data_IF_104029813111
#
_entry.id   IF_104029813111
#
_cell.length_a   1.000
_cell.length_b   1.000
_cell.length_c   1.000
_cell.angle_alpha   90.00
_cell.angle_beta   90.00
_cell.angle_gamma   90.00
#
_symmetry.space_group_name_H-M   'P 1'
#
loop_
_entity.id
_entity.type
_entity.pdbx_description
1 polymer ?
#
# COMPACT_ATOMS: atom_id res chain seq x y z
N UNK A 1 25.31 26.81 -32.21
CA UNK A 1 26.67 26.69 -31.45
C UNK A 1 26.67 26.12 -30.30
N UNK A 2 27.04 25.69 -29.77
CA UNK A 2 27.37 24.36 -28.58
C UNK A 2 28.21 25.46 -27.39
N UNK A 3 27.75 25.35 -26.21
CA UNK A 3 28.94 24.53 -25.09
C UNK A 3 28.10 24.75 -23.91
N UNK A 4 27.77 23.23 -23.22
CA UNK A 4 28.66 22.92 -21.99
C UNK A 4 28.63 23.26 -20.88
N UNK A 5 28.04 22.90 -19.36
CA UNK A 5 28.21 21.45 -18.76
C UNK A 5 29.30 22.35 -17.94
N UNK A 6 28.54 21.94 -16.57
CA UNK A 6 29.26 21.43 -15.52
C UNK A 6 28.44 21.36 -14.20
N UNK A 7 28.12 20.39 -13.67
CA UNK A 7 27.78 20.04 -12.17
C UNK A 7 28.53 19.50 -11.19
N UNK A 8 28.13 20.13 -9.98
CA UNK A 8 29.40 19.28 -8.86
C UNK A 8 28.51 19.01 -8.20
N UNK A 9 28.51 17.49 -7.73
CA UNK A 9 27.89 16.75 -6.94
C UNK A 9 28.84 16.43 -6.01
N UNK A 10 28.87 16.45 -4.67
CA UNK A 10 29.12 15.99 -3.60
C UNK A 10 29.16 14.72 -2.84
N UNK A 11 29.21 14.09 -2.71
CA UNK A 11 29.15 12.86 -2.26
C UNK A 11 29.37 12.42 -1.10
N UNK A 12 28.57 11.85 -0.23
CA UNK A 12 28.60 11.99 1.27
C UNK A 12 29.13 10.54 1.42
N UNK A 13 29.89 10.05 2.41
CA UNK A 13 30.16 8.04 2.81
C UNK A 13 28.48 7.71 4.37
N UNK A 14 28.67 6.66 3.55
CA UNK A 14 27.81 5.56 4.63
C UNK A 14 28.51 5.71 6.08
N UNK A 15 27.19 5.42 7.02
CA UNK A 15 27.57 4.55 8.10
C UNK A 15 26.42 4.38 8.95
N UNK A 16 26.10 2.71 9.00
CA UNK A 16 24.66 2.40 9.71
C UNK A 16 25.13 2.19 11.38
N UNK A 17 23.95 2.63 11.96
CA UNK A 17 23.59 2.42 13.84
C UNK A 17 22.72 1.51 13.78
N UNK A 18 22.56 -0.25 13.90
CA UNK A 18 23.10 -0.67 15.04
C UNK A 18 21.39 -0.35 15.81
N UNK A 19 20.79 -1.45 15.88
CA UNK A 19 20.06 -1.66 17.01
C UNK A 19 19.99 -1.84 17.99
N UNK A 20 19.41 -1.58 19.19
CA UNK A 20 19.30 -1.46 20.06
C UNK A 20 18.63 -2.45 21.20
N UNK A 21 18.80 -3.78 22.20
CA UNK A 21 18.45 -4.70 22.75
C UNK A 21 18.13 -4.26 24.01
N UNK A 22 16.90 -4.70 24.45
CA UNK A 22 16.73 -4.65 25.65
C UNK A 22 17.79 -5.76 26.74
N UNK A 23 18.06 -5.03 27.70
CA UNK A 23 18.11 -6.37 29.09
C UNK A 23 18.32 -5.49 30.67
N UNK A 24 17.61 -6.31 30.97
CA UNK A 24 16.87 -5.85 32.28
C UNK A 24 17.94 -5.21 33.82
N UNK A 25 17.33 -4.52 34.32
CA UNK A 25 18.00 -4.10 35.56
C UNK A 25 17.43 -4.68 36.86
N UNK A 26 17.71 -6.04 37.22
CA UNK A 26 17.45 -6.40 38.51
C UNK A 26 18.85 -5.65 39.73
N UNK A 27 18.30 -4.91 40.31
CA UNK A 27 18.81 -4.83 41.83
C UNK A 27 18.35 -4.52 43.09
N UNK A 28 17.77 -5.06 43.84
CA UNK A 28 17.58 -4.70 45.34
C UNK A 28 18.56 -3.49 45.89
N UNK A 29 17.98 -2.96 46.63
CA UNK A 29 18.75 -2.15 47.65
C UNK A 29 17.00 -2.25 48.70
N UNK A 30 17.42 -2.25 50.05
CA UNK A 30 16.87 -1.98 51.27
C UNK A 30 17.44 -0.68 51.97
N UNK A 31 16.36 -0.23 52.32
CA UNK A 31 16.68 0.82 53.44
C UNK A 31 15.30 1.59 53.77
N UNK A 32 15.18 1.32 55.51
CA UNK A 32 13.61 1.73 56.35
C UNK A 32 14.40 3.49 56.59
N UNK A 33 13.15 4.01 56.44
CA UNK A 33 13.74 5.70 57.47
C UNK A 33 11.85 5.79 57.75
N UNK A 34 11.70 5.75 58.97
CA UNK A 34 10.62 6.60 59.53
C UNK A 34 11.02 8.24 59.30
N UNK A 35 9.66 9.04 58.97
CA UNK A 35 10.03 10.67 59.31
C UNK A 35 8.15 10.72 58.72
N UNK A 36 7.49 11.57 59.73
CA UNK A 36 6.40 12.03 59.26
C UNK A 36 6.57 13.29 58.63
N UNK A 37 5.82 13.27 57.90
CA UNK A 37 5.68 14.58 57.21
C UNK A 37 3.78 14.10 56.50
N UNK A 38 3.03 15.01 57.09
CA UNK A 38 1.65 15.63 56.36
C UNK A 38 1.71 15.52 55.03
N UNK A 39 1.71 15.66 53.98
CA UNK A 39 1.29 15.74 52.32
C UNK A 39 0.23 15.56 51.61
N UNK A 40 0.05 16.23 51.71
CA UNK A 40 -1.71 15.94 50.74
C UNK A 40 -1.18 15.16 49.61
N UNK A 41 -2.40 13.99 49.60
CA UNK A 41 -2.93 13.52 49.01
C UNK A 41 -4.13 13.62 48.19
N UNK A 42 -3.07 14.63 47.34
CA UNK A 42 -4.31 15.11 45.80
C UNK A 42 -4.19 14.40 44.56
N UNK A 43 -4.28 14.06 43.96
CA UNK A 43 -5.33 13.73 42.37
C UNK A 43 -3.33 12.74 41.66
N UNK A 44 -3.80 11.50 42.09
CA UNK A 44 -3.53 10.60 41.37
C UNK A 44 -4.21 9.52 40.90
N UNK A 45 -5.10 9.61 40.66
CA UNK A 45 -6.41 8.91 39.68
C UNK A 45 -6.53 9.13 38.91
N UNK A 46 -5.50 8.70 37.54
CA UNK A 46 -5.40 8.58 36.33
C UNK A 46 -6.04 7.56 35.76
N UNK A 47 -7.82 7.59 36.09
CA UNK A 47 -8.35 6.33 35.29
C UNK A 47 -7.96 6.11 33.78
N UNK A 48 -6.72 5.37 33.49
CA UNK A 48 -6.89 4.70 32.38
C UNK A 48 -8.11 3.74 32.15
N UNK A 49 -8.56 4.49 31.64
CA UNK A 49 -10.28 3.95 30.96
C UNK A 49 -9.85 2.65 29.52
N UNK A 50 -9.83 1.48 30.37
CA UNK A 50 -9.68 0.12 29.36
C UNK A 50 -10.98 0.21 29.10
N UNK A 51 -10.75 0.17 27.53
CA UNK A 51 -12.67 -0.08 26.82
C UNK A 51 -12.86 -1.37 27.52
N UNK A 52 -14.41 -1.06 28.05
CA UNK A 52 -15.13 -2.26 28.93
C UNK A 52 -15.34 -3.58 27.23
N UNK A 53 -14.73 -4.34 27.30
CA UNK A 53 -15.11 -5.97 26.60
C UNK A 53 -16.50 -5.63 26.42
N UNK A 54 -16.77 -6.35 25.24
CA UNK A 54 -18.31 -6.77 24.84
C UNK A 54 -18.88 -7.58 26.16
N UNK A 55 -17.96 -8.44 26.71
CA UNK A 55 -18.53 -9.18 27.92
C UNK A 55 -19.06 -8.67 29.43
N UNK A 56 -18.34 -7.01 29.52
CA UNK A 56 -18.54 -6.57 30.30
C UNK A 56 -19.97 -5.56 30.27
N UNK A 57 -20.20 -5.04 29.02
CA UNK A 57 -21.24 -4.21 28.57
C UNK A 57 -22.98 -5.65 28.97
N UNK A 58 -22.37 -6.91 28.32
CA UNK A 58 -23.37 -7.84 28.58
C UNK A 58 -23.71 -7.99 30.41
N UNK A 59 -22.37 -7.88 30.67
CA UNK A 59 -22.55 -8.12 32.16
C UNK A 59 -23.64 -7.29 32.93
N UNK A 60 -22.95 -5.77 32.38
CA UNK A 60 -24.19 -4.67 32.74
C UNK A 60 -25.71 -4.30 32.37
N UNK A 61 -25.46 -5.16 31.17
CA UNK A 61 -27.04 -5.00 30.87
C UNK A 61 -27.84 -6.02 31.71
N UNK A 62 -27.41 -7.13 31.82
CA UNK A 62 -28.29 -8.39 33.00
C UNK A 62 -28.47 -7.71 34.17
N UNK A 63 -26.97 -7.18 34.72
CA UNK A 63 -27.37 -6.30 36.06
C UNK A 63 -29.34 -5.82 35.97
N UNK A 64 -28.56 -4.61 34.93
CA UNK A 64 -29.70 -3.76 34.96
C UNK A 64 -30.87 -4.45 34.50
N UNK A 65 -31.04 -5.53 34.40
CA UNK A 65 -32.68 -6.26 33.78
C UNK A 65 -33.03 -7.22 35.13
N UNK A 66 -31.75 -7.50 35.73
CA UNK A 66 -32.17 -8.04 37.39
C UNK A 66 -32.73 -6.67 38.35
N UNK A 67 -32.28 -5.67 38.46
CA UNK A 67 -32.52 -4.79 38.86
C UNK A 67 -33.91 -4.23 38.68
N UNK A 68 -34.23 -4.27 37.29
CA UNK A 68 -35.09 -3.83 36.48
C UNK A 68 -36.74 -4.21 37.19
N UNK A 69 -36.18 -6.00 37.13
CA UNK A 69 -37.01 -7.07 37.92
C UNK A 69 -37.30 -6.76 39.20
N UNK A 70 -36.81 -6.60 40.39
CA UNK A 70 -36.72 -6.54 41.53
C UNK A 70 -37.63 -4.98 41.93
N UNK A 71 -37.37 -4.02 41.27
CA UNK A 71 -37.64 -2.59 41.05
C UNK A 71 -39.25 -3.07 41.20
N UNK A 72 -39.31 -4.06 40.04
CA UNK A 72 -41.05 -4.09 40.11
C UNK A 72 -42.10 -4.63 40.81
N UNK A 73 -41.36 -5.82 41.45
CA UNK A 73 -41.50 -6.45 42.32
C UNK A 73 -41.62 -5.73 43.58
N UNK A 74 -40.93 -4.83 44.05
CA UNK A 74 -40.96 -4.13 45.17
C UNK A 74 -42.07 -2.92 44.95
N UNK A 75 -42.83 -2.46 44.04
CA UNK A 75 -43.42 -1.95 43.38
C UNK A 75 -44.82 -2.46 43.66
N UNK A 76 -45.18 -3.83 43.25
CA UNK A 76 -46.49 -4.51 42.99
C UNK A 76 -46.53 -4.89 44.76
N UNK A 77 -45.66 -4.75 45.59
CA UNK A 77 -45.86 -5.29 47.14
C UNK A 77 -46.17 -4.37 47.97
N UNK A 78 -45.98 -3.33 47.77
CA UNK A 78 -46.04 -2.13 48.15
C UNK A 78 -47.43 -1.34 47.80
N UNK A 79 -48.14 -1.87 46.46
CA UNK A 79 -49.39 -1.55 45.99
C UNK A 79 -50.51 -2.80 46.34
N UNK A 80 -50.12 -3.50 46.89
CA UNK A 80 -50.91 -4.62 47.64
C UNK A 80 -50.53 -4.24 48.78
N UNK A 81 -49.88 -3.77 49.47
CA UNK A 81 -49.75 -3.26 51.00
C UNK A 81 -50.52 -1.77 51.63
N UNK A 82 -50.56 -1.09 50.18
CA UNK A 82 -51.22 0.36 50.56
C UNK A 82 -53.26 -0.27 50.44
N UNK A 83 -53.25 -1.07 49.36
CA UNK A 83 -54.56 -1.67 48.68
C UNK A 83 -55.43 -2.29 50.39
N UNK A 84 -54.33 -3.50 51.14
CA UNK A 84 -54.70 -3.87 52.07
C UNK A 84 -55.22 -2.58 53.29
N UNK A 85 -53.90 -1.62 53.55
CA UNK A 85 -54.04 -0.75 54.87
C UNK A 85 -55.47 0.02 54.13
N UNK A 86 -56.06 0.67 53.26
CA UNK A 86 -56.76 0.92 52.93
C UNK A 86 -57.94 0.26 52.70
N UNK A 87 -58.48 -1.11 52.73
CA UNK A 87 -59.67 -1.96 53.37
C UNK A 87 -59.53 -2.04 54.98
N UNK A 88 -58.12 -2.53 55.54
CA UNK A 88 -58.34 -2.13 57.16
C UNK A 88 -59.16 -1.09 57.70
N UNK A 89 -58.91 0.26 56.86
CA UNK A 89 -58.81 1.83 57.36
C UNK A 89 -60.64 1.63 57.20
N UNK A 90 -61.00 1.09 55.86
CA UNK A 90 -62.20 0.95 55.02
C UNK A 90 -63.41 0.29 56.09
N UNK A 91 -63.25 -0.99 56.80
CA UNK A 91 -63.60 -2.11 57.68
C UNK A 91 -63.58 -1.14 59.18
N UNK A 92 -62.21 -0.60 59.36
CA UNK A 92 -62.72 -0.23 60.81
C UNK A 92 -63.60 0.95 61.41
N UNK A 93 -63.46 1.75 59.78
CA UNK A 93 -64.42 3.48 59.38
C UNK A 93 -65.89 2.61 59.82
N UNK A 94 -66.07 1.31 58.73
CA UNK A 94 -67.34 1.13 58.65
C UNK A 94 -67.70 0.54 59.85
N UNK A 95 -66.94 0.06 61.10
CA UNK A 95 -67.38 -0.83 62.23
C UNK A 95 -67.30 0.06 62.96
N UNK A 96 -67.04 1.29 63.19
CA UNK A 96 -67.01 2.26 63.99
C UNK A 96 -68.25 3.12 63.66
N UNK A 97 -68.24 3.55 62.62
CA UNK A 97 -70.22 3.57 62.01
C UNK A 97 -70.79 2.65 62.48
N UNK A 98 -70.94 1.39 62.42
CA UNK A 98 -72.17 0.75 63.13
C UNK A 98 -71.94 0.53 64.18
N UNK A 99 -70.82 0.33 64.98
CA UNK A 99 -71.29 0.62 66.69
C UNK A 99 -71.67 1.85 67.21
N UNK A 100 -71.42 2.99 66.78
CA UNK A 100 -71.91 4.36 66.95
C UNK A 100 -73.87 4.49 66.09
N UNK A 101 -74.25 3.68 65.19
CA UNK A 101 -75.59 3.72 65.02
C UNK A 101 -76.35 2.59 65.65
N UNK A 102 -75.45 1.51 66.51
CA UNK A 102 -76.23 0.44 67.35
C UNK A 102 -76.20 1.34 68.49
N UNK A 103 -75.56 1.77 69.23
CA UNK A 103 -75.24 2.73 70.22
C UNK A 103 -76.28 3.85 70.36
N UNK A 104 -76.78 4.66 69.39
CA UNK A 104 -77.46 5.62 69.10
C UNK A 104 -79.04 5.22 69.30
N UNK A 105 -79.64 3.95 69.12
CA UNK A 105 -80.68 3.49 69.03
C UNK A 105 -81.43 2.77 70.37
N UNK A 106 -80.56 2.68 71.50
CA UNK A 106 -81.06 1.54 72.17
C UNK A 106 -80.70 2.14 73.77
N UNK A 107 -80.92 3.51 73.80
CA UNK A 107 -80.91 4.33 74.99
C UNK A 107 -81.70 5.36 75.46
N UNK A 108 -83.06 4.49 74.61
CA UNK A 108 -84.38 5.42 75.21
C UNK A 108 -85.11 4.34 76.86
N UNK A 109 -84.43 4.60 77.50
CA UNK A 109 -84.84 3.83 78.57
C UNK A 109 -85.78 4.67 79.45
N UNK A 110 -87.00 4.42 78.92
CA UNK A 110 -88.14 4.49 79.55
C UNK A 110 -88.54 4.03 81.03
N UNK A 111 -88.51 4.34 82.32
CA UNK A 111 -88.55 4.13 83.29
C UNK A 111 -89.00 5.32 84.18
N UNK A 112 -90.05 5.66 83.85
CA UNK A 112 -91.08 6.56 84.73
C UNK A 112 -92.44 6.20 84.82
N UNK A 113 -91.92 5.19 85.66
CA UNK A 113 -93.43 5.14 86.32
C UNK A 113 -93.37 4.12 87.76
N UNK A 114 -93.45 4.36 88.68
CA UNK A 114 -93.68 3.22 89.98
C UNK A 114 -92.06 3.69 90.69
N UNK A 115 -90.86 4.56 90.47
CA UNK A 115 -89.84 4.97 90.97
C UNK A 115 -90.19 5.74 92.18
N UNK A 116 -89.67 5.79 93.68
CA UNK A 116 -89.92 6.75 94.96
C UNK A 116 -88.99 7.60 94.45
N UNK A 117 -89.21 8.95 94.97
CA UNK A 117 -88.84 10.62 94.30
C UNK A 117 -87.43 10.32 94.98
N UNK A 118 -86.87 9.99 95.70
CA UNK A 118 -85.40 9.15 95.88
C UNK A 118 -84.92 8.75 95.08
N UNK A 119 -85.48 7.50 94.66
CA UNK A 119 -84.95 6.94 93.72
C UNK A 119 -84.62 7.39 92.14
N UNK A 120 -85.39 8.75 91.64
CA UNK A 120 -85.13 9.65 90.61
C UNK A 120 -84.10 10.50 90.95
N UNK A 121 -83.49 10.48 91.94
CA UNK A 121 -82.59 11.76 92.41
C UNK A 121 -81.44 10.72 92.24
N UNK A 122 -81.63 10.03 92.74
CA UNK A 122 -79.99 8.81 92.73
C UNK A 122 -79.74 8.13 91.49
N UNK A 123 -80.61 7.98 90.13
CA UNK A 123 -80.60 8.13 88.89
C UNK A 123 -80.02 9.37 88.25
N UNK A 124 -80.22 10.53 88.98
CA UNK A 124 -80.08 11.78 88.08
C UNK A 124 -78.61 11.65 88.62
N UNK A 125 -77.98 11.19 89.71
CA UNK A 125 -76.91 11.63 90.73
C UNK A 125 -75.86 10.72 89.35
N UNK A 126 -76.71 9.48 89.48
CA UNK A 126 -75.70 7.81 88.73
C UNK A 126 -75.58 8.77 87.17
N UNK A 127 -76.50 9.42 86.18
CA UNK A 127 -76.40 10.36 84.91
C UNK A 127 -75.21 11.09 84.96
N UNK A 128 -75.36 12.16 86.14
CA UNK A 128 -74.88 13.26 85.97
C UNK A 128 -73.26 12.43 86.23
N UNK A 129 -72.85 11.85 87.06
CA UNK A 129 -71.15 11.15 87.29
C UNK A 129 -70.68 10.25 86.21
N UNK A 130 -71.76 10.32 85.23
CA UNK A 130 -71.48 9.38 84.11
C UNK A 130 -71.08 10.62 83.00
N UNK A 131 -71.63 11.47 83.13
CA UNK A 131 -71.40 12.10 81.77
C UNK A 131 -70.29 13.30 82.53
N UNK A 132 -69.88 13.66 84.08
CA UNK A 132 -68.32 13.55 84.15
C UNK A 132 -67.15 12.86 83.99
N UNK A 133 -67.73 11.57 84.25
CA UNK A 133 -66.84 10.86 83.80
C UNK A 133 -66.35 10.72 82.11
N UNK A 134 -67.53 10.97 81.47
CA UNK A 134 -67.29 11.25 80.14
C UNK A 134 -66.68 11.88 79.34
N UNK A 135 -66.70 13.53 79.71
CA UNK A 135 -66.10 14.51 79.70
C UNK A 135 -64.74 14.56 79.57
N UNK A 136 -64.07 13.90 81.12
CA UNK A 136 -63.00 13.54 81.25
C UNK A 136 -62.57 12.73 80.62
N UNK A 137 -63.20 11.39 80.35
CA UNK A 137 -62.48 10.46 79.41
C UNK A 137 -61.87 11.34 77.95
N UNK A 138 -63.43 12.08 77.69
CA UNK A 138 -63.27 12.84 76.20
C UNK A 138 -62.32 14.05 76.37
N UNK A 139 -61.65 14.96 77.39
CA UNK A 139 -60.71 15.59 77.19
C UNK A 139 -59.09 14.86 77.58
N UNK A 140 -58.94 13.53 78.20
CA UNK A 140 -57.85 12.74 78.13
C UNK A 140 -57.44 12.66 76.46
N UNK A 141 -58.59 11.86 75.78
CA UNK A 141 -58.65 11.05 74.08
C UNK A 141 -58.12 12.73 73.64
N UNK A 142 -58.75 13.61 73.40
CA UNK A 142 -58.56 14.69 73.00
C UNK A 142 -57.39 15.41 72.88
N UNK A 143 -56.62 15.27 74.30
CA UNK A 143 -55.48 15.41 74.11
C UNK A 143 -54.47 14.62 73.57
N UNK A 144 -54.60 13.33 73.54
CA UNK A 144 -53.99 11.90 72.99
C UNK A 144 -54.08 12.82 71.75
N UNK A 145 -55.43 13.01 71.19
CA UNK A 145 -55.05 13.15 69.71
C UNK A 145 -54.56 14.27 69.17
N UNK A 146 -54.35 15.53 69.67
CA UNK A 146 -53.65 16.68 69.85
C UNK A 146 -52.19 15.87 69.52
N UNK A 147 -51.54 15.22 70.36
CA UNK A 147 -50.10 15.16 70.23
C UNK A 147 -50.31 14.03 68.75
N UNK A 148 -50.51 13.26 68.51
CA UNK A 148 -50.98 12.34 67.58
C UNK A 148 -51.22 13.07 66.42
N UNK A 149 -51.83 14.11 65.87
CA UNK A 149 -52.05 14.74 65.12
C UNK A 149 -50.91 15.72 65.01
N UNK A 150 -50.10 16.40 65.83
CA UNK A 150 -48.86 17.15 66.07
C UNK A 150 -47.73 16.12 65.54
N UNK A 151 -47.96 15.20 65.74
CA UNK A 151 -46.52 14.02 65.13
C UNK A 151 -46.76 13.54 64.06
N UNK A 152 -47.69 14.06 63.20
CA UNK A 152 -48.50 13.47 61.96
C UNK A 152 -48.24 14.62 61.14
N UNK A 153 -48.38 15.89 61.39
CA UNK A 153 -47.96 16.81 60.94
C UNK A 153 -46.19 17.03 60.94
N UNK A 154 -45.63 16.96 62.00
CA UNK A 154 -43.99 16.69 61.93
C UNK A 154 -43.34 15.86 60.42
N UNK A 155 -44.69 14.49 60.96
CA UNK A 155 -43.92 13.38 59.81
C UNK A 155 -43.60 13.79 58.57
N UNK A 156 -45.33 14.44 58.17
CA UNK A 156 -45.62 14.78 56.86
C UNK A 156 -44.99 16.35 56.48
N UNK A 157 -44.43 16.94 56.95
CA UNK A 157 -43.66 18.20 56.92
C UNK A 157 -42.11 17.65 56.66
N UNK A 158 -41.70 16.69 57.12
CA UNK A 158 -40.07 16.17 56.93
C UNK A 158 -40.36 15.10 56.11
N UNK A 159 -41.10 14.49 54.99
CA UNK A 159 -41.58 13.58 54.00
C UNK A 159 -41.43 14.54 53.07
N UNK A 160 -42.18 15.43 52.86
CA UNK A 160 -42.61 16.74 52.00
C UNK A 160 -41.00 17.98 51.60
N UNK A 161 -39.95 17.85 52.68
CA UNK A 161 -38.82 18.19 52.57
C UNK A 161 -38.02 17.61 51.85
N UNK A 162 -37.64 16.26 52.56
CA UNK A 162 -36.85 15.22 51.68
C UNK A 162 -37.64 15.08 50.41
N UNK A 163 -39.18 15.19 49.87
CA UNK A 163 -39.11 14.95 48.63
C UNK A 163 -38.68 15.79 47.71
N UNK A 164 -38.77 17.39 47.90
CA UNK A 164 -38.35 18.08 47.52
C UNK A 164 -36.72 18.45 46.87
N UNK A 165 -35.85 17.76 48.03
CA UNK A 165 -34.81 17.85 47.98
C UNK A 165 -34.08 17.05 46.44
N UNK A 166 -34.84 15.54 47.01
CA UNK A 166 -35.08 14.83 46.09
C UNK A 166 -35.42 14.76 44.41
N UNK A 167 -36.23 15.83 44.70
CA UNK A 167 -36.55 16.22 42.95
C UNK A 167 -35.45 17.15 42.58
N UNK A 168 -35.11 18.15 43.43
CA UNK A 168 -33.94 19.28 42.85
C UNK A 168 -32.57 18.06 42.81
N UNK A 169 -32.40 16.96 43.14
CA UNK A 169 -30.73 16.27 42.77
C UNK A 169 -31.24 15.79 41.75
N UNK A 170 -32.70 15.30 41.78
CA UNK A 170 -32.90 14.14 40.17
C UNK A 170 -32.88 15.39 38.79
N UNK A 171 -33.46 16.43 38.95
CA UNK A 171 -33.71 17.49 38.06
C UNK A 171 -31.71 17.59 38.18
N UNK A 172 -30.97 18.01 38.50
CA UNK A 172 -29.57 18.41 38.36
C UNK A 172 -29.12 16.96 37.40
N UNK A 173 -29.21 16.17 38.14
CA UNK A 173 -28.56 14.84 37.39
C UNK A 173 -29.31 14.07 36.00
N UNK A 174 -30.27 14.93 35.62
CA UNK A 174 -31.09 14.94 34.37
C UNK A 174 -30.48 15.92 33.50
N UNK A 175 -30.33 16.72 33.97
CA UNK A 175 -29.39 17.60 33.18
C UNK A 175 -28.04 17.55 33.04
N UNK A 176 -27.27 16.93 34.22
CA UNK A 176 -25.94 16.53 33.97
C UNK A 176 -25.92 15.34 32.43
N UNK A 177 -27.04 14.30 33.24
CA UNK A 177 -26.71 13.21 31.88
C UNK A 177 -27.24 13.86 30.41
N UNK A 178 -28.16 14.72 30.07
CA UNK A 178 -28.06 15.83 28.77
C UNK A 178 -27.05 16.17 28.36
N UNK A 179 -26.18 16.65 29.34
CA UNK A 179 -25.28 17.48 28.70
C UNK A 179 -23.95 16.15 28.40
N UNK A 180 -24.21 15.45 29.11
CA UNK A 180 -22.87 14.53 28.90
C UNK A 180 -23.04 13.57 27.57
N UNK A 181 -24.25 13.35 27.29
CA UNK A 181 -25.05 13.05 26.16
C UNK A 181 -25.27 14.07 24.96
N UNK A 182 -24.70 15.44 25.29
CA UNK A 182 -24.11 16.45 23.55
C UNK A 182 -22.99 15.84 23.84
N UNK A 183 -21.84 15.76 24.45
CA UNK A 183 -20.42 15.83 24.62
C UNK A 183 -20.42 14.28 24.18
N UNK A 184 -21.06 13.05 24.36
CA UNK A 184 -20.83 12.26 23.90
C UNK A 184 -21.10 11.70 22.46
N UNK A 185 -21.61 12.67 21.68
CA UNK A 185 -22.57 13.03 20.42
C UNK A 185 -21.83 13.85 19.69
N UNK A 186 -21.07 15.02 20.36
CA UNK A 186 -20.05 15.54 19.93
C UNK A 186 -18.85 15.00 19.31
N UNK A 187 -18.44 13.85 20.06
CA UNK A 187 -17.29 13.26 19.79
C UNK A 187 -17.40 12.23 19.45
N UNK A 188 -18.43 11.26 18.87
CA UNK A 188 -19.12 10.06 17.76
C UNK A 188 -18.81 10.99 16.62
N UNK A 189 -19.61 12.53 16.48
CA UNK A 189 -18.86 13.23 15.08
C UNK A 189 -18.07 13.15 14.67
N UNK A 190 -17.00 13.68 16.02
CA UNK A 190 -15.52 14.23 15.30
C UNK A 190 -14.58 12.70 14.99
N UNK A 191 -15.24 11.48 15.76
CA UNK A 191 -14.55 10.64 15.37
C UNK A 191 -15.11 9.79 14.15
N UNK A 192 -16.07 9.87 13.90
CA UNK A 192 -16.70 9.86 12.10
C UNK A 192 -15.74 10.32 11.34
N UNK A 193 -15.42 12.17 11.48
CA UNK A 193 -14.38 12.90 10.81
C UNK A 193 -13.22 12.27 10.74
N UNK A 194 -12.61 12.26 11.45
CA UNK A 194 -11.65 11.57 12.11
C UNK A 194 -11.13 10.10 11.06
N UNK A 195 -12.36 9.25 11.34
CA UNK A 195 -12.26 7.89 10.24
C UNK A 195 -12.13 7.93 8.97
N UNK A 196 -12.85 8.92 8.60
CA UNK A 196 -12.96 9.26 7.58
C UNK A 196 -11.72 9.66 6.76
N UNK A 197 -10.84 10.43 7.33
CA UNK A 197 -9.60 10.78 6.81
C UNK A 197 -8.43 9.77 7.25
N UNK A 198 -8.69 8.73 7.91
CA UNK A 198 -7.47 8.20 7.92
C UNK A 198 -8.25 7.24 7.50
N UNK A 199 -9.37 6.69 6.43
CA UNK A 199 -9.14 5.76 5.44
C UNK A 199 -9.40 6.71 4.25
N UNK A 200 -8.75 7.88 3.69
CA UNK A 200 -8.68 8.71 2.55
C UNK A 200 -6.81 8.37 2.39
N UNK A 201 -6.48 8.67 3.50
CA UNK A 201 -4.96 8.61 4.15
C UNK A 201 -4.62 7.22 3.86
N UNK A 202 -4.88 6.15 4.07
CA UNK A 202 -4.65 4.82 3.51
C UNK A 202 -5.24 3.99 1.91
N UNK A 203 -5.96 5.18 1.76
CA UNK A 203 -6.31 4.76 0.24
C UNK A 203 -5.20 5.33 -0.72
N UNK A 204 -4.73 6.67 -0.01
CA UNK A 204 -3.69 6.85 -0.61
C UNK A 204 -2.20 6.56 -0.72
N UNK A 205 -1.96 5.96 0.57
CA UNK A 205 -0.87 5.31 0.80
C UNK A 205 -0.90 4.12 0.19
N UNK A 206 -2.06 3.23 -0.18
CA UNK A 206 -2.07 1.69 -1.20
C UNK A 206 -1.42 2.63 -2.70
N UNK A 207 -2.10 3.61 -2.62
CA UNK A 207 -2.04 3.81 -4.31
C UNK A 207 -0.27 4.16 -4.54
N UNK A 208 0.26 4.89 -3.99
CA UNK A 208 1.75 4.96 -3.66
C UNK A 208 2.19 3.65 -3.60
N UNK A 209 1.97 2.90 -2.76
CA UNK A 209 3.09 1.63 -3.08
C UNK A 209 2.54 0.95 -4.23
N UNK A 210 1.36 0.73 -4.41
CA UNK A 210 1.12 0.24 -6.45
C UNK A 210 1.88 0.96 -7.15
N UNK A 211 2.15 3.10 -7.14
CA UNK A 211 3.10 2.94 -8.40
C UNK A 211 4.46 2.57 -7.87
N UNK A 212 5.17 2.40 -6.50
CA UNK A 212 5.99 2.04 -6.48
C UNK A 212 6.57 0.34 -6.85
N UNK A 213 5.75 -0.46 -6.81
CA UNK A 213 5.64 -1.65 -7.39
C UNK A 213 6.05 -1.41 -9.11
N UNK A 214 5.04 -0.59 -9.56
CA UNK A 214 5.06 -0.55 -10.91
C UNK A 214 6.59 0.13 -11.41
N UNK A 215 6.95 1.23 -10.80
CA UNK A 215 8.30 1.95 -10.75
C UNK A 215 9.76 0.81 -11.17
N UNK A 216 9.05 -0.02 -9.73
CA UNK A 216 10.15 -0.81 -9.50
C UNK A 216 10.50 -2.07 -10.56
N UNK A 217 9.37 -2.76 -11.38
CA UNK A 217 9.16 -3.37 -12.44
C UNK A 217 9.57 -2.82 -13.79
N UNK A 218 9.08 -1.76 -13.52
CA UNK A 218 9.46 -0.83 -15.02
C UNK A 218 11.35 -0.90 -14.58
N UNK A 219 11.66 -0.38 -13.90
CA UNK A 219 13.00 -0.02 -13.82
C UNK A 219 14.12 -1.55 -13.86
N UNK A 220 13.94 -2.92 -13.14
CA UNK A 220 14.18 -4.25 -13.40
C UNK A 220 14.00 -4.24 -14.62
N UNK A 221 13.03 -4.00 -15.49
CA UNK A 221 13.07 -4.56 -16.69
C UNK A 221 14.13 -3.73 -17.99
N UNK A 222 14.03 -2.07 -17.79
CA UNK A 222 15.15 -0.95 -18.62
C UNK A 222 16.33 -1.70 -18.13
N UNK A 223 16.78 -1.77 -16.90
CA UNK A 223 17.74 -2.71 -16.32
C UNK A 223 18.47 -3.95 -17.27
N UNK A 224 17.74 -4.98 -17.05
CA UNK A 224 17.76 -6.25 -18.48
C UNK A 224 17.75 -5.70 -19.74
N UNK A 225 17.07 -4.86 -20.05
CA UNK A 225 16.95 -4.49 -21.76
C UNK A 225 18.70 -3.77 -21.94
N UNK A 226 19.18 -3.00 -20.87
CA UNK A 226 20.32 -2.27 -20.98
C UNK A 226 21.52 -3.22 -20.91
N UNK A 227 21.68 -4.29 -19.94
CA UNK A 227 22.38 -5.30 -20.04
C UNK A 227 22.31 -6.03 -21.24
N UNK A 228 21.18 -6.32 -21.85
CA UNK A 228 21.25 -7.13 -23.07
C UNK A 228 21.74 -6.50 -24.17
N UNK A 229 21.58 -4.93 -24.35
CA UNK A 229 22.03 -4.02 -25.49
C UNK A 229 23.59 -3.82 -24.99
N UNK A 230 24.06 -3.86 -23.94
CA UNK A 230 25.28 -3.39 -23.73
C UNK A 230 26.24 -4.89 -24.29
N UNK A 231 25.95 -6.04 -24.12
CA UNK A 231 26.42 -7.23 -24.63
C UNK A 231 26.06 -7.57 -25.73
N UNK A 232 25.10 -7.61 -26.24
CA UNK A 232 25.51 -7.32 -27.74
C UNK A 232 26.33 -6.27 -28.95
N UNK A 233 26.32 -4.48 -28.15
CA UNK A 233 27.42 -4.11 -28.26
C UNK A 233 29.04 -4.75 -28.17
N UNK A 234 29.10 -4.95 -26.98
CA UNK A 234 30.42 -5.83 -26.95
C UNK A 234 30.75 -6.55 -27.80
N UNK A 235 30.02 -8.17 -28.19
CA UNK A 235 30.10 -8.19 -29.73
C UNK A 235 30.41 -7.59 -30.68
N UNK A 236 29.80 -6.84 -31.39
CA UNK A 236 29.83 -6.38 -32.31
C UNK A 236 31.04 -5.53 -32.42
N UNK A 237 31.34 -4.74 -31.30
CA UNK A 237 32.62 -4.45 -30.75
C UNK A 237 33.80 -5.41 -31.36
N UNK A 238 33.87 -6.28 -30.54
CA UNK A 238 35.08 -7.46 -30.86
C UNK A 238 34.74 -7.72 -32.14
N UNK A 239 33.83 -8.14 -32.56
CA UNK A 239 33.98 -9.00 -34.28
C UNK A 239 34.15 -7.39 -35.48
N UNK A 240 34.20 -6.12 -35.05
CA UNK A 240 35.23 -5.08 -35.76
C UNK A 240 36.15 -5.04 -35.61
N UNK A 241 36.73 -5.16 -34.21
CA UNK A 241 38.19 -5.25 -34.05
C UNK A 241 38.81 -6.22 -34.72
N UNK A 242 38.38 -7.70 -34.68
CA UNK A 242 38.86 -8.84 -35.17
C UNK A 242 38.77 -8.39 -36.96
N UNK A 243 37.46 -8.07 -37.82
CA UNK A 243 37.90 -7.38 -38.90
C UNK A 243 39.07 -6.66 -39.61
N UNK A 244 39.17 -5.49 -38.28
CA UNK A 244 40.25 -4.35 -38.78
C UNK A 244 41.61 -5.05 -38.35
N UNK A 245 41.92 -5.91 -37.34
CA UNK A 245 43.30 -6.50 -37.34
C UNK A 245 43.14 -7.31 -38.97
N UNK A 246 42.42 -7.65 -39.37
CA UNK A 246 42.64 -8.60 -40.11
C UNK A 246 42.87 -7.74 -42.29
N UNK A 247 41.95 -6.55 -42.06
CA UNK A 247 42.59 -5.44 -42.43
C UNK A 247 43.98 -5.15 -42.97
N UNK A 248 44.57 -5.16 -41.63
CA UNK A 248 45.68 -4.59 -41.37
C UNK A 248 46.99 -5.42 -41.94
N UNK A 249 46.15 -6.45 -41.68
CA UNK A 249 47.42 -7.52 -41.97
C UNK A 249 47.36 -7.85 -43.41
N UNK A 250 46.18 -7.87 -44.10
CA UNK A 250 45.84 -7.77 -45.05
C UNK A 250 46.78 -6.76 -46.36
N UNK A 251 46.73 -4.89 -45.77
CA UNK A 251 47.50 -4.00 -46.06
C UNK A 251 48.95 -4.45 -45.89
N UNK A 252 49.44 -4.86 -45.08
CA UNK A 252 50.83 -5.36 -45.27
C UNK A 252 51.62 -6.11 -45.99
N UNK A 253 50.60 -7.10 -46.44
CA UNK A 253 50.69 -8.08 -47.33
C UNK A 253 50.89 -7.34 -48.87
N UNK A 254 49.86 -6.66 -48.81
CA UNK A 254 49.79 -5.68 -50.37
C UNK A 254 51.20 -4.85 -50.17
N UNK A 255 51.78 -3.95 -49.58
CA UNK A 255 52.78 -3.68 -49.25
C UNK A 255 53.94 -4.09 -49.66
N UNK A 256 54.30 -5.86 -49.39
CA UNK A 256 55.21 -6.45 -49.40
C UNK A 256 54.81 -7.02 -50.77
N UNK A 257 54.05 -7.05 -51.64
CA UNK A 257 53.54 -7.61 -53.00
C UNK A 257 54.35 -6.52 -53.83
N UNK A 258 53.36 -5.03 -53.36
CA UNK A 258 53.67 -3.80 -54.33
C UNK A 258 55.01 -3.76 -54.57
N UNK A 259 55.91 -3.80 -53.08
CA UNK A 259 57.83 -3.15 -53.03
C UNK A 259 58.19 -4.42 -54.20
N UNK A 260 57.81 -5.64 -54.32
CA UNK A 260 58.62 -6.90 -55.16
C UNK A 260 58.27 -6.57 -56.43
N UNK A 261 56.94 -5.91 -56.84
CA UNK A 261 56.56 -5.25 -58.10
C UNK A 261 57.45 -4.15 -58.58
N UNK A 262 57.39 -3.27 -57.73
CA UNK A 262 58.49 -2.50 -57.79
C UNK A 262 60.08 -2.37 -58.59
N UNK A 263 60.80 -3.14 -57.74
CA UNK A 263 61.87 -4.17 -57.90
C UNK A 263 62.41 -4.85 -58.96
N UNK A 264 60.68 -5.34 -59.54
CA UNK A 264 60.97 -6.10 -60.68
C UNK A 264 60.97 -5.08 -61.89
N UNK A 265 60.39 -3.90 -61.77
CA UNK A 265 59.78 -2.75 -62.55
C UNK A 265 61.48 -2.09 -62.52
N UNK A 266 62.29 -1.56 -61.87
CA UNK A 266 63.52 -1.19 -62.14
C UNK A 266 64.27 -1.89 -62.64
N UNK A 267 64.11 -2.93 -62.15
CA UNK A 267 65.17 -4.12 -62.54
C UNK A 267 65.15 -4.25 -64.24
N UNK A 268 63.93 -4.11 -64.62
CA UNK A 268 63.67 -4.16 -66.30
C UNK A 268 63.95 -2.83 -67.00
N UNK A 269 63.75 -2.06 -65.99
CA UNK A 269 64.01 -0.27 -66.75
C UNK A 269 65.66 -1.10 -66.77
N UNK A 270 66.49 -1.11 -66.17
CA UNK A 270 67.96 -0.92 -65.78
C UNK A 270 68.20 -2.09 -66.88
N UNK A 271 67.83 -3.26 -66.88
CA UNK A 271 68.33 -4.33 -67.71
C UNK A 271 67.89 -3.79 -69.21
N UNK A 272 66.81 -3.16 -69.72
CA UNK A 272 66.27 -2.56 -71.23
C UNK A 272 66.85 -0.95 -71.27
N UNK A 273 67.80 -0.50 -70.35
CA UNK A 273 69.03 0.51 -70.47
C UNK A 273 69.87 0.29 -71.31
N UNK A 274 70.34 -1.14 -70.57
CA UNK A 274 71.70 -2.25 -70.44
C UNK A 274 71.86 -2.66 -72.23
N UNK A 275 70.34 -3.65 -73.11
CA UNK A 275 70.32 -3.88 -73.61
C UNK A 275 69.70 -2.57 -75.16
N UNK A 276 69.44 -1.59 -74.88
CA UNK A 276 69.50 -0.38 -75.75
C UNK A 276 71.02 -0.01 -76.66
N UNK A 277 71.87 -0.42 -76.08
CA UNK A 277 73.40 -0.58 -76.73
C UNK A 277 73.77 -1.32 -78.08
N UNK A 278 72.89 -2.87 -77.83
CA UNK A 278 73.06 -3.95 -78.76
C UNK A 278 71.47 -4.70 -78.80
N UNK A 279 71.49 -4.30 -80.23
CA UNK A 279 70.25 -5.37 -80.71
C UNK A 279 68.81 -4.26 -81.62
N UNK A 280 69.22 -3.28 -82.01
CA UNK A 280 68.30 -3.19 -83.11
C UNK A 280 67.80 -4.42 -84.15
N UNK A 281 66.99 -5.08 -83.77
CA UNK A 281 66.37 -6.37 -85.27
C UNK A 281 65.97 -5.29 -85.91
N UNK A 282 66.20 -5.03 -87.03
CA UNK A 282 65.67 -4.58 -88.31
C UNK A 282 65.09 -5.68 -88.81
N UNK A 283 63.94 -5.58 -88.92
CA UNK A 283 62.78 -6.22 -89.69
C UNK A 283 62.85 -5.73 -91.50
N UNK A 284 63.31 -6.44 -92.37
CA UNK A 284 63.36 -5.98 -93.52
C UNK A 284 61.93 -6.32 -94.44
N UNK A 285 60.99 -6.05 -94.57
CA UNK A 285 59.99 -6.63 -95.79
C UNK A 285 60.91 -6.79 -97.27
N UNK A 286 60.25 -8.30 -97.62
CA UNK A 286 60.87 -8.72 -98.72
C UNK A 286 59.68 -8.74 -100.22
N UNK A 287 59.72 -8.65 -101.32
CA UNK A 287 58.87 -8.44 -102.27
C UNK A 287 58.48 -9.98 -102.37
N UNK A 288 57.11 -10.27 -103.14
CA UNK A 288 56.71 -11.89 -103.34
C UNK A 288 56.99 -12.16 -104.36
N UNK A 289 57.93 -11.70 -105.18
CA UNK A 289 58.72 -11.60 -106.66
C UNK A 289 60.09 -12.30 -105.98
N UNK A 290 60.68 -11.48 -105.32
CA UNK A 290 61.62 -12.11 -104.73
C UNK A 290 61.60 -13.17 -103.71
N UNK A 291 60.76 -13.24 -103.01
CA UNK A 291 60.37 -14.81 -102.60
C UNK A 291 60.67 -15.92 -103.04
N UNK A 292 59.70 -15.60 -104.10
CA UNK A 292 59.15 -16.78 -105.55
C UNK A 292 60.58 -17.00 -105.92
N UNK A 293 61.23 -15.88 -106.34
CA UNK A 293 62.75 -16.29 -107.16
C UNK A 293 63.84 -17.06 -106.29
N UNK A 294 63.52 -16.95 -104.69
CA UNK A 294 64.07 -17.08 -104.11
C UNK A 294 63.72 -19.05 -103.86
N UNK A 295 62.52 -18.99 -103.74
CA UNK A 295 62.50 -20.83 -103.94
C UNK A 295 62.28 -21.35 -104.83
N UNK A 296 62.28 -20.79 -106.03
CA UNK A 296 62.16 -21.07 -107.73
C UNK A 296 60.87 -21.81 -107.33
N UNK A 297 60.04 -21.02 -107.16
CA UNK A 297 58.07 -20.72 -107.15
C UNK A 297 57.69 -21.79 -106.21
N UNK A 298 58.59 -22.24 -105.10
CA UNK A 298 58.34 -23.09 -104.23
C UNK A 298 58.54 -24.62 -104.73
N UNK A 299 59.46 -24.85 -105.58
CA UNK A 299 59.89 -25.99 -105.95
C UNK A 299 60.11 -26.64 -104.58
N UNK A 300 59.56 -28.04 -104.82
CA UNK A 300 59.33 -29.45 -103.67
C UNK A 300 60.78 -29.95 -103.28
N UNK A 301 61.83 -29.54 -104.66
CA UNK A 301 63.08 -29.99 -104.22
C UNK A 301 64.25 -29.07 -103.19
N UNK A 302 63.16 -28.11 -103.04
CA UNK A 302 64.20 -26.99 -101.75
C UNK A 302 63.05 -26.84 -100.65
N UNK A 303 62.29 -28.02 -100.43
CA UNK A 303 61.53 -27.58 -99.36
C UNK A 303 62.76 -28.44 -97.96
N UNK A 304 62.12 -27.50 -97.22
CA UNK A 304 62.93 -28.40 -95.76
C UNK A 304 62.26 -29.07 -94.77
N UNK A 305 61.22 -29.01 -94.61
CA UNK A 305 60.05 -29.58 -93.60
C UNK A 305 58.71 -29.58 -94.60
N UNK A 306 57.98 -30.40 -94.34
CA UNK A 306 56.95 -30.39 -94.30
C UNK A 306 55.74 -30.93 -92.79
N UNK A 307 55.82 -30.01 -92.09
CA UNK A 307 55.33 -30.43 -90.25
C UNK A 307 53.77 -30.00 -90.75
N UNK A 308 53.22 -30.72 -91.19
CA UNK A 308 51.92 -31.09 -91.25
C UNK A 308 50.65 -29.86 -91.27
N UNK A 309 49.52 -30.07 -91.85
CA UNK A 309 48.78 -29.21 -92.70
C UNK A 309 48.69 -28.01 -92.57
N UNK A 310 49.75 -27.26 -91.52
CA UNK A 310 49.75 -25.57 -91.24
C UNK A 310 50.98 -25.10 -92.45
N UNK A 311 51.79 -25.40 -92.03
CA UNK A 311 52.54 -24.34 -92.87
C UNK A 311 54.20 -25.56 -93.44
N UNK A 312 54.47 -24.97 -94.63
CA UNK A 312 55.43 -24.98 -95.53
C UNK A 312 56.73 -24.52 -94.88
N UNK A 313 57.98 -25.14 -94.68
CA UNK A 313 59.18 -24.35 -95.01
C UNK A 313 60.31 -24.38 -95.85
N UNK A 314 60.57 -23.55 -96.78
CA UNK A 314 61.49 -23.77 -98.14
C UNK A 314 62.44 -23.23 -97.59
N UNK A 315 63.70 -24.00 -98.17
CA UNK A 315 64.48 -23.00 -98.02
C UNK A 315 65.16 -22.11 -99.54
N UNK A 316 65.38 -21.03 -98.93
CA UNK A 316 65.92 -19.72 -100.30
C UNK A 316 66.72 -19.19 -100.77
N UNK A 317 67.58 -18.57 -101.06
CA UNK A 317 68.34 -17.61 -101.73
C UNK A 317 67.97 -16.40 -102.37
N UNK A 318 68.09 -14.81 -101.05
CA UNK A 318 67.59 -13.86 -101.38
C UNK A 318 68.87 -13.04 -100.79
N UNK A 319 69.47 -12.81 -102.52
CA UNK A 319 70.73 -11.20 -102.49
C UNK A 319 71.85 -12.27 -101.80
N UNK A 320 72.04 -13.58 -102.20
CA UNK A 320 73.27 -14.15 -101.66
C UNK A 320 73.05 -15.03 -100.36
N UNK A 321 72.36 -14.49 -99.39
CA UNK A 321 72.13 -15.29 -98.06
C UNK A 321 70.87 -16.50 -98.44
N UNK A 322 71.29 -17.64 -97.83
CA UNK A 322 70.82 -18.81 -97.30
C UNK A 322 69.64 -18.59 -96.28
N UNK A 323 68.24 -18.32 -96.28
CA UNK A 323 67.29 -17.90 -95.72
C UNK A 323 66.25 -19.36 -95.62
N UNK A 324 65.66 -19.23 -94.68
CA UNK A 324 64.60 -20.25 -94.60
C UNK A 324 63.39 -19.41 -94.60
N UNK A 325 62.15 -19.65 -95.37
CA UNK A 325 61.33 -19.31 -95.72
C UNK A 325 59.93 -20.18 -95.51
N UNK A 326 59.24 -19.35 -94.53
CA UNK A 326 58.08 -20.42 -94.10
C UNK A 326 56.80 -19.59 -94.82
N UNK A 327 56.02 -20.57 -95.18
CA UNK A 327 54.97 -20.45 -95.57
C UNK A 327 53.70 -21.04 -94.80
N UNK A 328 52.75 -20.12 -94.75
CA UNK A 328 51.67 -20.65 -94.01
C UNK A 328 50.70 -20.91 -95.39
N UNK A 329 49.88 -22.42 -94.96
CA UNK A 329 48.92 -22.16 -95.82
C UNK A 329 47.28 -21.60 -95.52
N UNK A 330 46.93 -20.91 -96.85
CA UNK A 330 45.88 -20.25 -96.77
C UNK A 330 44.44 -20.76 -96.45
N UNK A 331 44.38 -22.05 -96.79
CA UNK A 331 43.46 -22.67 -96.53
C UNK A 331 42.85 -23.06 -95.09
N UNK A 332 43.71 -22.64 -94.03
CA UNK A 332 43.14 -22.58 -92.62
C UNK A 332 43.70 -21.53 -91.87
N UNK A 333 43.76 -20.43 -92.51
CA UNK A 333 43.91 -19.03 -91.92
C UNK A 333 42.82 -18.81 -91.78
N UNK A 334 42.37 -18.04 -90.08
CA UNK A 334 41.46 -17.95 -89.35
C UNK A 334 41.03 -16.84 -90.25
N UNK A 335 39.80 -16.83 -90.69
CA UNK A 335 39.24 -15.46 -91.47
C UNK A 335 39.13 -14.12 -90.48
N UNK A 336 39.48 -13.16 -91.11
CA UNK A 336 39.76 -11.71 -90.65
C UNK A 336 38.92 -11.67 -89.43
N UNK A 337 37.64 -11.84 -89.47
CA UNK A 337 36.74 -11.68 -87.97
C UNK A 337 36.75 -12.57 -87.33
N UNK A 338 37.68 -13.88 -87.07
CA UNK A 338 37.97 -14.59 -86.36
C UNK A 338 39.37 -14.01 -85.74
N UNK A 339 39.91 -13.31 -86.15
CA UNK A 339 41.26 -12.75 -85.13
C UNK A 339 40.32 -11.73 -84.84
N UNK A 340 39.78 -10.58 -85.35
CA UNK A 340 39.84 -9.29 -84.42
C UNK A 340 38.56 -9.68 -83.15
N UNK A 341 37.88 -10.96 -83.61
CA UNK A 341 36.95 -11.91 -82.22
C UNK A 341 37.72 -11.28 -80.82
N UNK A 342 39.12 -12.34 -81.21
CA UNK A 342 39.69 -12.83 -80.39
C UNK A 342 40.78 -11.52 -79.77
N UNK A 343 40.80 -10.84 -79.87
CA UNK A 343 41.95 -9.36 -79.54
C UNK A 343 40.84 -8.54 -78.65
N UNK A 344 39.58 -8.63 -78.49
CA UNK A 344 38.65 -7.93 -78.14
C UNK A 344 38.23 -8.45 -76.80
N UNK A 345 38.91 -9.71 -76.71
CA UNK A 345 38.33 -10.32 -75.33
C UNK A 345 39.65 -10.20 -74.65
N UNK A 346 40.46 -9.57 -74.60
CA UNK A 346 41.69 -9.69 -73.31
C UNK A 346 41.79 -7.97 -73.04
#
# INVERSE_FOLDING_TARGET
>A
MSQAESTNIHMEASHPNSVLSETAHSAVHLSDARENGVVLLEDKFLGQETPLTIDQIDLLREQQKILSGEVALHTIALKRLSEEAAQILGKSISKQIADSIVHSNDKKDNFEESQSGAERIEVLKLKIQRAEDAIQLNRKEANVNKERRAKAEWAISLCNTRAMELEVCINEEVLKNADLKKQIDSRKFELFDLQGEVEEKRSKLNSILELQRELLNKLQLSSSAKSRAEVQLEKAVQTRTNMVREIEELRGQRDVIQRRIEFCREKDAISSADRMDTSSFDYREFNAAEIRAATEDFSEGLRLKSRGQLTNVYKGRINHMTVAIKMYNSTNAPSHEAFTAKVLLE
#
